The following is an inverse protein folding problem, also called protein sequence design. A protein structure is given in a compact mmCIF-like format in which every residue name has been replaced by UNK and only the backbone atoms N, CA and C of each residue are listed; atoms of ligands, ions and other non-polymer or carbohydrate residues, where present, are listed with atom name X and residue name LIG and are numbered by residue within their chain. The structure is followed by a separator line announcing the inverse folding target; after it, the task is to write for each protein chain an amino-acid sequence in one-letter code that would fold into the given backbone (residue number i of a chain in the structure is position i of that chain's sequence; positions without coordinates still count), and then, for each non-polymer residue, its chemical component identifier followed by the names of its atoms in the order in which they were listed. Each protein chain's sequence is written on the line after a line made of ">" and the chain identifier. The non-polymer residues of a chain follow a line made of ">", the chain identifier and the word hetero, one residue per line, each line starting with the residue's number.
data_IF_186005603274
#
_entry.id   IF_186005603274
#
_cell.length_a   1.000
_cell.length_b   1.000
_cell.length_c   1.000
_cell.angle_alpha   90.00
_cell.angle_beta   90.00
_cell.angle_gamma   90.00
#
_symmetry.space_group_name_H-M   'P 1'
#
loop_
_entity.id
_entity.type
_entity.pdbx_description
1 polymer ?
#
# COMPACT_ATOMS: atom_id res chain seq x y z
N UNK A 1 25.35 -14.04 18.32
CA UNK A 1 25.17 -14.06 16.79
C UNK A 1 24.51 -13.40 16.21
N UNK A 2 24.50 -11.81 15.75
CA UNK A 2 22.87 -11.46 15.27
C UNK A 2 22.95 -12.13 13.92
N UNK A 3 21.27 -12.32 13.36
CA UNK A 3 21.54 -13.81 12.31
C UNK A 3 21.71 -12.07 10.65
N UNK A 4 22.21 -12.16 10.19
CA UNK A 4 22.19 -11.50 9.00
C UNK A 4 20.83 -11.98 7.88
N UNK A 5 20.09 -11.26 8.63
CA UNK A 5 18.69 -10.85 7.45
C UNK A 5 18.51 -9.71 6.89
N UNK A 6 18.81 -10.11 5.56
CA UNK A 6 18.29 -9.36 4.45
C UNK A 6 16.68 -9.65 3.62
N UNK A 7 16.80 -8.59 3.63
CA UNK A 7 14.88 -8.33 2.67
C UNK A 7 15.35 -8.39 1.31
N UNK A 8 15.01 -9.08 0.60
CA UNK A 8 14.79 -9.31 -0.70
C UNK A 8 13.17 -8.84 -1.81
N UNK A 9 13.06 -7.92 -2.27
CA UNK A 9 12.05 -7.41 -2.83
C UNK A 9 12.15 -8.18 -4.72
N UNK A 10 11.46 -8.99 -4.93
CA UNK A 10 11.22 -9.58 -6.44
C UNK A 10 10.12 -8.45 -6.57
N UNK A 11 10.70 -7.78 -8.44
CA UNK A 11 9.51 -7.15 -9.11
C UNK A 11 8.86 -8.42 -10.32
N UNK A 12 7.59 -8.22 -10.67
CA UNK A 12 6.89 -9.14 -11.77
C UNK A 12 7.17 -8.95 -13.32
N UNK A 13 7.51 -9.63 -14.08
CA UNK A 13 7.58 -8.91 -15.07
C UNK A 13 6.06 -9.44 -15.90
N UNK A 14 6.00 -7.91 -17.35
CA UNK A 14 5.01 -8.45 -17.61
C UNK A 14 4.51 -9.58 -18.71
N UNK A 15 3.54 -10.06 -18.53
CA UNK A 15 3.18 -11.52 -19.08
C UNK A 15 3.04 -12.48 -17.70
N UNK A 16 3.21 -12.36 -16.79
CA UNK A 16 3.57 -13.42 -15.61
C UNK A 16 2.66 -12.72 -14.42
N UNK A 17 0.80 -12.43 -14.55
CA UNK A 17 0.08 -11.80 -13.95
C UNK A 17 -0.72 -13.05 -13.03
N UNK A 18 -0.28 -13.80 -12.84
CA UNK A 18 -1.07 -15.03 -11.50
C UNK A 18 -0.63 -14.95 -10.74
N UNK A 19 -0.60 -13.77 -9.68
CA UNK A 19 -0.30 -13.74 -8.32
C UNK A 19 -1.44 -14.60 -7.07
N UNK A 20 -1.04 -14.44 -5.98
CA UNK A 20 -2.23 -15.44 -5.15
C UNK A 20 -3.14 -13.96 -4.33
N UNK A 21 -2.93 -13.14 -4.79
CA UNK A 21 -3.28 -12.44 -4.57
C UNK A 21 -4.52 -11.59 -5.24
N UNK A 22 -4.29 -12.34 -6.90
CA UNK A 22 -5.84 -12.10 -7.95
C UNK A 22 -6.78 -12.86 -7.52
N UNK A 23 -5.92 -14.29 -7.38
CA UNK A 23 -7.07 -15.07 -6.81
C UNK A 23 -7.72 -15.07 -5.46
N UNK A 24 -7.39 -13.97 -4.70
CA UNK A 24 -8.03 -13.07 -3.34
C UNK A 24 -9.18 -12.14 -3.99
N UNK A 25 -8.54 -11.20 -5.07
CA UNK A 25 -9.28 -10.60 -5.48
C UNK A 25 -10.05 -11.08 -6.71
N UNK A 26 -10.57 -11.98 -7.10
CA UNK A 26 -11.44 -12.48 -7.75
C UNK A 26 -12.17 -13.13 -6.88
N UNK A 27 -12.28 -13.95 -5.67
CA UNK A 27 -13.04 -14.78 -4.36
C UNK A 27 -13.97 -13.41 -4.08
N UNK A 28 -13.17 -11.96 -3.85
CA UNK A 28 -13.83 -10.94 -2.88
C UNK A 28 -14.85 -10.17 -3.82
N UNK A 29 -14.22 -10.21 -4.97
CA UNK A 29 -15.15 -9.43 -6.53
C UNK A 29 -16.40 -10.20 -6.41
N UNK A 30 -16.34 -11.96 -6.81
CA UNK A 30 -17.10 -12.50 -6.89
C UNK A 30 -18.28 -12.42 -5.63
N UNK A 31 -18.28 -12.33 -4.29
CA UNK A 31 -18.44 -12.26 -2.79
C UNK A 31 -19.27 -10.94 -3.14
N UNK A 32 -18.89 -9.64 -3.88
CA UNK A 32 -19.35 -8.30 -3.50
C UNK A 32 -20.42 -8.53 -4.58
N UNK A 33 -20.45 -9.18 -5.55
CA UNK A 33 -21.45 -8.86 -6.61
C UNK A 33 -22.82 -9.32 -6.30
N UNK A 34 -23.44 -8.11 -6.71
CA UNK A 34 -25.25 -8.09 -6.51
C UNK A 34 -25.42 -7.60 -5.01
N UNK A 35 -24.38 -7.57 -4.11
CA UNK A 35 -24.54 -6.95 -2.71
C UNK A 35 -24.59 -5.47 -2.44
N UNK A 36 -25.61 -5.20 -1.76
CA UNK A 36 -26.04 -3.78 -1.51
C UNK A 36 -24.87 -3.27 -0.46
N UNK A 37 -24.40 -2.41 -0.53
CA UNK A 37 -22.70 -1.87 0.11
C UNK A 37 -23.45 -0.21 0.31
N UNK A 38 -23.98 0.13 1.49
CA UNK A 38 -24.27 1.28 1.85
C UNK A 38 -23.31 2.00 3.23
N UNK A 39 -22.03 1.40 3.44
CA UNK A 39 -20.89 1.91 4.27
C UNK A 39 -19.66 1.45 3.85
N UNK A 40 -18.39 2.14 4.31
CA UNK A 40 -17.22 1.33 3.62
C UNK A 40 -17.14 -0.18 4.76
N UNK A 41 -17.67 -0.03 6.38
CA UNK A 41 -17.55 -1.49 7.51
C UNK A 41 -18.38 -2.80 5.98
N UNK A 42 -19.51 -2.53 5.39
CA UNK A 42 -20.02 -3.37 4.77
C UNK A 42 -18.86 -4.52 3.55
N UNK A 43 -17.36 -3.89 3.02
CA UNK A 43 -16.68 -4.24 2.28
C UNK A 43 -15.90 -4.96 3.32
N UNK A 44 -15.55 -4.73 4.46
CA UNK A 44 -14.85 -5.22 5.66
C UNK A 44 -15.32 -6.57 6.30
N UNK A 45 -16.68 -6.80 6.29
CA UNK A 45 -17.50 -7.95 6.40
C UNK A 45 -17.57 -9.10 5.36
N UNK A 46 -17.77 -8.52 3.76
CA UNK A 46 -17.80 -8.98 2.97
C UNK A 46 -16.43 -9.51 2.32
N UNK A 47 -15.84 -9.13 2.96
CA UNK A 47 -14.26 -9.62 2.53
C UNK A 47 -13.75 -10.64 3.73
N UNK A 48 -14.01 -10.29 4.88
CA UNK A 48 -13.41 -11.35 5.70
C UNK A 48 -14.76 -13.09 5.36
N UNK A 49 -15.60 -12.50 4.53
CA UNK A 49 -16.59 -14.16 4.84
C UNK A 49 -16.55 -14.62 3.28
N UNK A 50 -16.01 -13.73 2.38
CA UNK A 50 -15.43 -13.86 0.80
C UNK A 50 -14.97 -15.49 0.54
N UNK A 51 -13.96 -15.80 1.59
CA UNK A 51 -13.33 -17.36 1.43
C UNK A 51 -13.64 -17.67 2.62
N UNK A 52 -14.60 -19.20 2.59
CA UNK A 52 -15.04 -20.16 3.18
C UNK A 52 -14.29 -21.12 4.14
N UNK A 53 -13.63 -21.38 3.27
CA UNK A 53 -12.09 -22.46 4.02
C UNK A 53 -11.28 -21.70 4.85
N UNK A 54 -10.57 -20.61 4.22
CA UNK A 54 -9.67 -20.01 5.08
C UNK A 54 -10.11 -18.36 5.04
N UNK A 55 -10.57 -18.10 5.82
CA UNK A 55 -11.44 -16.67 5.99
C UNK A 55 -9.66 -15.31 6.04
N UNK A 56 -10.15 -14.62 4.98
CA UNK A 56 -9.37 -13.50 5.11
C UNK A 56 -8.84 -12.39 6.91
N UNK A 57 -8.16 -12.02 6.95
CA UNK A 57 -7.92 -11.27 8.27
C UNK A 57 -7.48 -9.74 7.63
N UNK A 58 -8.95 -9.29 7.85
CA UNK A 58 -9.27 -7.92 6.81
C UNK A 58 -8.95 -6.72 8.49
N UNK A 59 -8.65 -6.17 8.03
CA UNK A 59 -7.72 -4.74 8.81
C UNK A 59 -9.06 -3.46 8.30
N UNK A 60 -9.71 -3.27 9.44
CA UNK A 60 -10.55 -1.63 8.53
C UNK A 60 -9.53 -0.19 8.93
N UNK A 61 -9.32 0.43 8.33
CA UNK A 61 -8.42 1.33 8.33
C UNK A 61 -8.89 2.91 8.59
N UNK A 62 -8.14 3.38 9.55
CA UNK A 62 -8.25 5.05 9.70
C UNK A 62 -7.53 6.02 9.83
N UNK A 63 -7.32 6.71 9.66
CA UNK A 63 -6.50 7.85 9.56
C UNK A 63 -5.02 8.09 10.09
N UNK A 64 -5.21 7.59 11.65
CA UNK A 64 -4.24 7.08 12.10
C UNK A 64 -2.93 5.92 12.07
N UNK A 65 -3.43 5.22 10.91
CA UNK A 65 -2.28 3.95 10.32
C UNK A 65 -1.58 4.57 9.39
N UNK A 66 -1.73 5.67 8.69
CA UNK A 66 -0.75 6.14 8.02
C UNK A 66 0.18 6.96 8.47
N UNK A 67 1.29 6.82 8.35
CA UNK A 67 2.34 7.25 8.58
C UNK A 67 3.01 8.40 7.58
N UNK A 68 3.93 9.40 8.12
CA UNK A 68 4.74 10.15 6.91
C UNK A 68 6.22 9.68 6.96
N UNK A 69 6.17 8.59 6.13
CA UNK A 69 7.17 8.23 6.03
C UNK A 69 8.23 8.92 5.02
N UNK A 70 7.51 10.10 4.01
CA UNK A 70 8.05 10.56 2.70
C UNK A 70 9.01 11.41 3.43
N UNK A 71 8.69 12.30 4.24
CA UNK A 71 8.97 14.07 4.70
C UNK A 71 10.22 13.51 5.61
N UNK A 72 10.32 12.01 7.25
CA UNK A 72 10.79 11.58 7.90
C UNK A 72 11.65 10.84 7.44
N UNK A 73 11.95 9.95 6.69
CA UNK A 73 13.28 8.79 6.69
C UNK A 73 14.04 9.23 5.59
N UNK A 74 13.64 9.61 4.74
CA UNK A 74 14.33 10.46 3.10
C UNK A 74 15.76 9.57 2.89
N UNK A 75 15.80 8.03 3.53
CA UNK A 75 16.74 7.27 3.05
C UNK A 75 17.76 7.24 2.00
N UNK A 76 16.44 7.33 0.74
CA UNK A 76 16.68 7.24 -0.51
C UNK A 76 15.94 8.41 -1.37
N UNK A 77 16.76 9.14 -2.18
CA UNK A 77 16.01 10.03 -3.26
C UNK A 77 15.33 9.34 -4.64
N UNK A 78 15.87 8.42 -4.92
CA UNK A 78 15.50 7.18 -5.73
C UNK A 78 16.44 6.04 -5.82
N UNK A 79 15.30 5.15 -6.51
CA UNK A 79 16.06 3.80 -6.59
C UNK A 79 16.54 3.96 -8.09
N UNK A 80 16.53 3.98 -9.09
CA UNK A 80 17.07 4.36 -10.09
C UNK A 80 18.47 3.84 -10.31
N UNK A 81 18.35 2.58 -11.21
CA UNK A 81 19.59 2.22 -11.34
C UNK A 81 21.02 2.50 -11.74
N UNK A 82 20.69 3.91 -12.83
CA UNK A 82 21.89 4.55 -13.41
C UNK A 82 21.20 6.06 -14.15
N UNK A 83 21.84 7.19 -14.09
CA UNK A 83 21.16 8.35 -14.41
C UNK A 83 21.31 8.80 -15.99
N UNK A 84 22.33 8.03 -17.00
CA UNK A 84 22.49 8.57 -18.02
C UNK A 84 21.35 8.64 -18.88
N UNK A 85 21.11 9.16 -20.24
CA UNK A 85 20.34 8.95 -21.38
C UNK A 85 20.48 7.74 -21.73
N UNK A 86 19.45 7.15 -21.61
CA UNK A 86 19.54 5.80 -22.46
C UNK A 86 19.72 4.46 -21.34
N UNK A 87 20.25 4.92 -20.23
CA UNK A 87 20.62 3.62 -18.99
C UNK A 87 18.81 3.50 -18.77
N UNK A 88 19.43 2.21 -17.70
CA UNK A 88 18.42 0.90 -17.69
C UNK A 88 17.89 2.14 -16.08
N UNK A 89 16.50 2.27 -16.59
CA UNK A 89 15.41 2.91 -15.31
C UNK A 89 14.78 1.92 -14.41
N UNK A 90 13.92 2.68 -13.37
CA UNK A 90 13.45 1.84 -12.38
C UNK A 90 12.53 0.53 -12.62
N UNK A 91 11.78 0.62 -14.09
CA UNK A 91 10.97 -0.18 -15.01
C UNK A 91 12.23 -1.16 -15.30
N UNK A 92 13.04 -1.34 -14.98
CA UNK A 92 14.21 -2.74 -15.76
C UNK A 92 14.55 -3.19 -14.82
N UNK A 93 14.31 -3.10 -13.46
CA UNK A 93 14.45 -3.50 -11.84
C UNK A 93 13.50 -5.25 -11.92
N UNK A 94 14.57 -6.00 -11.76
CA UNK A 94 13.92 -6.86 -11.53
C UNK A 94 13.91 -7.50 -10.19
N UNK A 95 15.02 -7.09 -9.06
CA UNK A 95 14.81 -7.13 -7.96
C UNK A 95 15.38 -6.43 -6.42
N UNK A 96 14.94 -5.85 -5.75
CA UNK A 96 16.34 -5.10 -5.01
C UNK A 96 16.51 -5.92 -3.07
N UNK A 97 17.84 -5.77 -3.00
CA UNK A 97 17.81 -6.18 -1.68
C UNK A 97 18.17 -5.04 -0.84
N UNK A 98 17.91 -5.12 0.85
CA UNK A 98 18.00 -4.56 1.02
C UNK A 98 18.45 -5.10 2.47
N UNK A 99 20.06 -4.44 2.76
CA UNK A 99 21.04 -5.18 3.77
C UNK A 99 21.13 -3.96 4.96
N UNK A 100 21.07 -4.42 6.10
CA UNK A 100 21.04 -4.15 7.84
C UNK A 100 21.61 -2.44 8.02
N UNK A 101 23.01 -2.83 6.97
CA UNK A 101 23.89 -1.62 7.18
C UNK A 101 23.18 0.09 6.06
N UNK A 102 21.27 -0.60 5.56
CA UNK A 102 20.46 0.07 5.20
C UNK A 102 21.19 0.43 3.82
N UNK A 103 21.93 0.02 3.25
CA UNK A 103 22.43 -0.39 1.04
C UNK A 103 21.30 -1.18 0.91
N UNK A 104 20.77 -0.63 -0.69
CA UNK A 104 20.00 -0.66 -1.18
C UNK A 104 20.47 -1.36 -2.90
N UNK A 105 20.79 -3.14 -3.39
CA UNK A 105 21.26 -3.36 -4.59
C UNK A 105 20.51 -4.15 -5.10
N UNK A 106 20.65 -4.22 -6.19
CA UNK A 106 19.39 -3.82 -7.17
C UNK A 106 20.10 -5.43 -8.63
N UNK A 107 18.87 -5.72 -9.19
CA UNK A 107 19.23 -7.07 -10.54
C UNK A 107 18.12 -6.71 -11.50
N UNK A 108 19.12 -6.42 -12.46
CA UNK A 108 18.22 -6.01 -13.95
C UNK A 108 18.11 -7.47 -15.07
N UNK A 109 18.69 -8.32 -14.09
CA UNK A 109 18.27 -9.87 -14.71
C UNK A 109 17.80 -10.67 -13.95
N UNK A 110 17.03 -11.73 -13.68
CA UNK A 110 16.88 -12.81 -12.85
C UNK A 110 17.92 -13.95 -12.97
N UNK A 111 18.70 -14.12 -13.87
CA UNK A 111 20.06 -14.99 -14.03
C UNK A 111 21.15 -14.28 -13.63
N UNK A 112 21.02 -13.25 -13.49
CA UNK A 112 22.46 -12.50 -12.77
C UNK A 112 22.12 -13.28 -11.34
N UNK A 113 23.70 -13.65 -11.07
CA UNK A 113 24.23 -14.33 -9.86
C UNK A 113 24.39 -12.69 -8.91
N UNK A 114 25.07 -11.97 -9.63
CA UNK A 114 25.39 -10.34 -8.35
C UNK A 114 24.73 -9.42 -8.22
N UNK A 115 24.88 -8.97 -7.31
CA UNK A 115 23.82 -7.32 -6.86
C UNK A 115 24.69 -6.30 -7.15
N UNK A 116 23.84 -5.58 -7.96
CA UNK A 116 24.71 -4.32 -8.05
C UNK A 116 24.38 -3.08 -7.25
N UNK A 117 25.58 -2.73 -6.89
CA UNK A 117 24.35 -1.30 -5.37
C UNK A 117 24.12 -0.17 -6.13
N UNK A 118 23.06 0.38 -5.75
CA UNK A 118 22.48 1.76 -5.87
C UNK A 118 23.50 2.93 -6.49
N UNK A 119 23.35 3.51 -7.58
CA UNK A 119 24.90 4.83 -7.60
C UNK A 119 24.23 5.78 -6.81
N UNK A 120 23.53 6.12 -5.76
CA UNK A 120 22.47 6.95 -4.66
C UNK A 120 23.83 7.03 -3.45
N UNK A 121 24.80 8.05 -3.53
CA UNK A 121 25.44 7.81 -2.08
C UNK A 121 24.15 8.03 -1.15
N UNK A 122 24.68 7.41 -0.04
CA UNK A 122 23.08 7.19 1.30
C UNK A 122 24.13 7.96 2.10
N UNK A 123 22.67 8.79 2.64
CA UNK A 123 23.32 9.39 4.14
C UNK A 123 23.45 8.05 4.96
N UNK A 124 24.15 8.11 6.45
CA UNK A 124 24.03 7.57 7.12
C UNK A 124 22.33 7.20 7.80
N UNK A 125 22.40 6.51 7.63
CA UNK A 125 20.73 5.92 8.08
C UNK A 125 21.12 5.27 9.64
N UNK A 126 19.90 6.19 10.33
CA UNK A 126 20.21 5.78 11.53
C UNK A 126 18.87 4.76 12.08
N UNK A 127 18.65 3.70 12.62
CA UNK A 127 17.69 3.20 12.92
C UNK A 127 16.42 3.90 13.62
N UNK A 128 15.26 4.60 12.52
CA UNK A 128 14.45 4.82 13.55
C UNK A 128 13.13 3.64 13.87
N UNK A 129 12.62 3.89 15.01
CA UNK A 129 11.16 2.93 15.60
C UNK A 129 10.06 3.21 14.56
N UNK A 130 9.80 2.20 14.17
CA UNK A 130 7.94 2.45 13.34
C UNK A 130 6.98 3.55 14.36
N UNK A 131 7.22 3.48 15.50
CA UNK A 131 6.26 4.23 16.21
C UNK A 131 7.01 5.08 16.40
N UNK A 132 7.70 5.92 16.21
CA UNK A 132 8.52 7.31 16.11
C UNK A 132 8.62 7.97 14.71
N UNK A 133 7.77 7.21 13.58
CA UNK A 133 7.25 7.70 13.06
C UNK A 133 5.99 8.86 13.34
N UNK A 134 6.04 10.06 12.65
CA UNK A 134 5.00 10.44 12.55
C UNK A 134 3.71 10.27 11.61
N UNK A 135 2.11 10.46 12.64
CA UNK A 135 1.21 10.00 11.05
C UNK A 135 1.41 11.19 10.46
N UNK A 136 0.77 10.82 9.25
CA UNK A 136 0.81 11.20 8.20
C UNK A 136 -0.62 12.32 8.06
N UNK A 137 -2.17 11.88 8.66
CA UNK A 137 -3.05 12.72 9.27
C UNK A 137 -3.06 12.62 10.58
N UNK A 138 -3.40 14.34 10.93
CA UNK A 138 -4.02 14.54 12.12
C UNK A 138 -5.75 13.99 12.32
N UNK A 139 -6.13 13.63 11.44
CA UNK A 139 -7.60 13.70 11.72
C UNK A 139 -8.01 13.17 10.58
N UNK A 140 -9.45 12.59 10.25
CA UNK A 140 -10.30 12.32 9.06
C UNK A 140 -10.12 13.07 8.26
N UNK A 141 -9.51 12.57 6.76
CA UNK A 141 -9.35 13.66 5.73
C UNK A 141 -10.69 13.91 5.16
N UNK A 142 -11.09 15.31 5.08
CA UNK A 142 -12.17 16.26 4.40
C UNK A 142 -12.46 15.96 2.87
N UNK A 143 -14.29 15.77 2.73
CA UNK A 143 -14.47 15.69 1.90
C UNK A 143 -14.57 16.91 1.25
N UNK A 144 -14.85 17.24 -0.31
CA UNK A 144 -15.09 18.77 -1.08
C UNK A 144 -16.86 19.07 -0.57
N UNK A 145 -17.36 19.86 0.04
CA UNK A 145 -18.41 20.52 0.12
C UNK A 145 -19.82 19.78 -0.78
N UNK A 146 -19.17 19.86 -2.03
CA UNK A 146 -20.14 19.48 -3.27
C UNK A 146 -20.52 17.38 -3.36
N UNK A 147 -19.52 17.29 -2.89
CA UNK A 147 -19.50 15.78 -2.89
C UNK A 147 -20.31 15.35 -1.69
N UNK A 148 -20.11 16.30 -0.61
CA UNK A 148 -20.62 16.03 0.92
C UNK A 148 -22.06 16.31 0.49
N UNK A 149 -22.41 16.74 0.15
CA UNK A 149 -23.90 17.48 -0.67
C UNK A 149 -24.37 16.11 -1.47
N UNK A 150 -23.90 15.68 -2.36
CA UNK A 150 -24.17 14.33 -3.17
C UNK A 150 -24.67 13.16 -2.75
N UNK A 151 -23.88 13.12 -1.28
CA UNK A 151 -23.73 11.87 -0.67
C UNK A 151 -24.95 12.18 0.49
N UNK A 152 -25.28 13.28 0.72
CA UNK A 152 -26.72 13.66 1.44
C UNK A 152 -27.90 13.42 0.38
N UNK A 153 -28.19 13.98 -0.78
CA UNK A 153 -29.12 13.22 -1.76
C UNK A 153 -28.98 11.86 -1.83
N UNK A 154 -27.96 11.13 -2.14
CA UNK A 154 -27.90 9.54 -1.84
C UNK A 154 -28.85 9.08 -0.91
N UNK A 155 -28.26 9.99 0.49
CA UNK A 155 -28.43 9.02 1.50
C UNK A 155 -30.10 8.67 1.72
N UNK A 156 -31.05 9.33 0.94
CA UNK A 156 -32.32 8.83 0.76
C UNK A 156 -32.47 7.71 0.07
N UNK A 157 -32.00 7.03 -0.75
CA UNK A 157 -31.93 5.43 -1.37
C UNK A 157 -31.61 4.11 -0.03
N UNK A 158 -31.10 4.38 1.08
CA UNK A 158 -30.58 3.93 2.08
C UNK A 158 -31.45 3.79 3.02
N UNK A 159 -31.46 2.57 4.13
CA UNK A 159 -31.99 2.66 5.25
C UNK A 159 -31.71 3.28 6.42
N UNK A 160 -32.47 3.92 7.41
CA UNK A 160 -31.94 5.09 8.12
C UNK A 160 -30.99 5.06 9.20
N UNK A 161 -30.62 3.47 9.17
CA UNK A 161 -29.56 3.44 10.00
C UNK A 161 -28.18 3.37 10.08
N UNK A 162 -27.91 3.63 8.22
CA UNK A 162 -26.28 3.94 7.79
C UNK A 162 -26.37 5.12 8.00
N UNK A 163 -27.75 6.40 7.77
CA UNK A 163 -27.81 7.71 7.58
C UNK A 163 -26.68 8.99 8.56
N UNK A 164 -26.55 8.14 9.78
CA UNK A 164 -25.52 8.66 10.50
C UNK A 164 -23.74 8.44 10.02
N UNK A 165 -23.38 7.70 9.53
CA UNK A 165 -22.44 7.69 8.99
C UNK A 165 -21.84 8.84 8.01
N UNK A 166 -23.02 9.02 7.31
CA UNK A 166 -22.90 10.52 6.05
C UNK A 166 -23.30 11.61 6.94
N UNK A 167 -23.57 11.42 8.16
CA UNK A 167 -23.98 12.98 8.49
C UNK A 167 -23.34 13.62 9.21
N UNK A 168 -21.51 12.83 9.91
CA UNK A 168 -20.67 12.83 10.45
C UNK A 168 -19.48 12.73 9.62
N UNK A 169 -19.42 13.13 8.31
CA UNK A 169 -18.68 13.26 7.32
C UNK A 169 -17.77 14.42 7.28
N UNK A 170 -16.61 14.19 7.80
CA UNK A 170 -15.97 15.72 7.63
C UNK A 170 -15.66 16.27 6.06
N UNK A 171 -16.33 17.57 6.18
CA UNK A 171 -16.22 18.38 4.92
C UNK A 171 -15.54 19.96 4.92
N UNK A 172 -15.35 20.33 4.11
CA UNK A 172 -14.98 22.32 3.62
C UNK A 172 -15.43 22.29 2.43
#
# INVERSE_FOLDING_TARGET
>A
MEKEVTFKQKYLQKGHTQMECDGMHSVIERALKNKKINIPANYVYIAKTACKKNPYDVQYLYHHFFKDVEHTLKFYKSIRPRKRTGDPTVTNIRALKYTLDGRIEFKLRHSATDWEGLPTRTKTISFIPWDTVPQLYSARLKIKKEKYQDLQNLKHTMEKDYHNFYDNLPHT
#
